data_IF_607744934328
#
_entry.id   IF_607744934328
#
_cell.length_a   1.000
_cell.length_b   1.000
_cell.length_c   1.000
_cell.angle_alpha   90.00
_cell.angle_beta   90.00
_cell.angle_gamma   90.00
#
_symmetry.space_group_name_H-M   'P 1'
#
loop_
_entity.id
_entity.type
_entity.pdbx_description
1 polymer ?
#
# COMPACT_ATOMS: atom_id res chain seq x y z
N UNK A 1 -7.35 -2.79 10.35
CA UNK A 1 -6.46 -1.86 9.12
C UNK A 1 -7.73 -1.56 8.16
N UNK A 2 -7.46 -2.70 7.63
CA UNK A 2 -8.29 -2.58 6.03
C UNK A 2 -9.88 -1.62 6.39
N UNK A 3 -10.73 -1.65 7.15
CA UNK A 3 -12.32 -0.88 7.78
C UNK A 3 -11.81 0.03 7.61
N UNK A 4 -10.50 1.00 7.83
CA UNK A 4 -10.19 2.33 7.60
C UNK A 4 -10.26 2.71 5.91
N UNK A 5 -9.58 1.83 4.60
CA UNK A 5 -9.31 2.12 4.06
C UNK A 5 -10.88 1.74 3.16
N UNK A 6 -11.46 0.53 3.35
CA UNK A 6 -12.56 0.12 2.66
C UNK A 6 -13.74 1.17 3.09
N UNK A 7 -13.95 1.85 3.96
CA UNK A 7 -14.69 3.26 4.33
C UNK A 7 -14.87 4.10 3.11
N UNK A 8 -13.42 4.33 3.37
CA UNK A 8 -13.08 5.62 2.15
C UNK A 8 -12.86 4.64 1.11
N UNK A 9 -13.10 3.73 0.35
CA UNK A 9 -13.70 3.27 -0.98
C UNK A 9 -14.57 2.68 -1.48
N UNK A 10 -15.36 2.77 -0.24
CA UNK A 10 -17.09 3.00 -0.54
C UNK A 10 -17.52 4.03 -0.48
N UNK A 11 -17.12 5.47 -0.13
CA UNK A 11 -17.76 6.74 -0.11
C UNK A 11 -16.67 7.36 -1.43
N UNK A 12 -15.49 7.07 -1.65
CA UNK A 12 -15.03 7.85 -2.68
C UNK A 12 -14.37 6.75 -3.88
N UNK A 13 -14.81 5.81 -3.93
CA UNK A 13 -14.24 4.69 -5.51
C UNK A 13 -13.26 4.01 -5.61
N UNK A 14 -12.85 3.63 -6.66
CA UNK A 14 -11.79 3.32 -6.74
C UNK A 14 -10.51 4.22 -6.35
N UNK A 15 -10.34 4.80 -7.14
CA UNK A 15 -9.50 6.09 -6.52
C UNK A 15 -8.75 5.84 -5.36
N UNK A 16 -9.38 5.86 -4.37
CA UNK A 16 -8.68 5.74 -3.01
C UNK A 16 -7.52 4.45 -3.11
N UNK A 17 -8.11 3.61 -3.55
CA UNK A 17 -7.29 2.18 -3.43
C UNK A 17 -5.66 2.89 -4.55
N UNK A 18 -5.94 3.37 -5.22
CA UNK A 18 -4.99 3.79 -6.53
C UNK A 18 -4.08 5.05 -5.49
N UNK A 19 -4.49 5.48 -4.66
CA UNK A 19 -3.77 6.95 -3.98
C UNK A 19 -2.90 5.78 -3.69
N UNK A 20 -3.81 4.95 -2.26
CA UNK A 20 -3.02 4.30 -1.35
C UNK A 20 -1.78 3.40 -1.78
N UNK A 21 -1.82 2.55 -3.03
CA UNK A 21 -1.47 1.99 -3.78
C UNK A 21 0.17 2.62 -4.46
N UNK A 22 -0.17 3.68 -5.13
CA UNK A 22 0.69 4.86 -4.88
C UNK A 22 1.68 5.23 -4.07
N UNK A 23 1.05 5.38 -2.99
CA UNK A 23 1.91 6.02 -1.80
C UNK A 23 2.54 4.86 -1.39
N UNK A 24 2.14 3.75 -1.39
CA UNK A 24 3.12 2.63 -0.68
C UNK A 24 4.41 2.27 -1.98
N UNK A 25 4.19 2.49 -2.69
CA UNK A 25 4.94 2.27 -3.86
C UNK A 25 5.89 3.40 -4.15
N UNK A 26 5.74 4.70 -3.86
CA UNK A 26 6.29 5.65 -3.77
C UNK A 26 7.68 5.97 -2.25
N UNK A 27 6.50 5.46 -1.22
CA UNK A 27 7.36 5.15 0.10
C UNK A 27 8.75 4.34 -0.25
N UNK A 28 9.08 3.38 -1.02
CA UNK A 28 9.80 2.25 -1.02
C UNK A 28 10.41 2.43 -2.70
N UNK A 29 10.09 3.58 -3.37
CA UNK A 29 10.74 3.64 -4.57
C UNK A 29 11.84 3.36 -4.67
N UNK A 30 13.07 4.00 -3.88
CA UNK A 30 14.60 3.57 -4.16
C UNK A 30 14.97 2.15 -3.93
N UNK A 31 14.02 1.57 -3.30
CA UNK A 31 14.17 0.30 -2.70
C UNK A 31 13.58 -1.22 -3.74
N UNK A 32 12.82 -0.58 -4.71
CA UNK A 32 12.18 -1.29 -5.98
C UNK A 32 12.78 -1.44 -6.66
N UNK A 33 13.61 0.08 -7.10
CA UNK A 33 14.51 0.36 -8.06
C UNK A 33 15.82 -0.70 -7.84
N UNK A 34 16.33 -1.13 -6.88
CA UNK A 34 17.50 -1.64 -6.15
C UNK A 34 17.32 -3.19 -6.16
N UNK A 35 15.85 -3.54 -6.31
CA UNK A 35 15.62 -4.91 -6.38
C UNK A 35 16.32 -5.91 -7.34
N UNK A 36 16.68 -6.69 -7.29
CA UNK A 36 17.21 -7.86 -8.40
C UNK A 36 16.50 -8.05 -8.96
N UNK A 37 15.12 -8.94 -8.64
CA UNK A 37 14.13 -9.46 -9.60
C UNK A 37 12.94 -9.24 -8.82
N UNK A 38 12.00 -8.76 -9.81
CA UNK A 38 10.32 -9.03 -9.18
C UNK A 38 10.21 -10.03 -7.96
N UNK A 39 10.45 -10.71 -8.06
CA UNK A 39 10.31 -11.97 -6.72
C UNK A 39 10.94 -10.73 -5.30
N UNK A 40 12.21 -10.59 -4.96
CA UNK A 40 12.71 -10.06 -4.27
C UNK A 40 11.63 -8.24 -3.94
N UNK A 41 11.43 -7.89 -4.55
CA UNK A 41 10.24 -6.63 -4.57
C UNK A 41 9.06 -6.77 -4.09
N UNK A 42 8.60 -7.99 -4.87
CA UNK A 42 7.26 -8.31 -4.04
C UNK A 42 7.52 -9.10 -2.38
N UNK A 43 8.46 -9.99 -2.00
CA UNK A 43 8.52 -9.75 -1.15
C UNK A 43 8.73 -8.86 0.03
N UNK A 44 9.60 -7.81 -0.34
CA UNK A 44 9.91 -6.93 0.27
C UNK A 44 8.20 -6.20 0.58
N UNK A 45 7.75 -5.79 -0.50
CA UNK A 45 6.41 -5.03 -0.55
C UNK A 45 6.13 -5.42 0.38
N UNK A 46 5.42 -6.97 0.64
CA UNK A 46 4.92 -7.94 1.25
C UNK A 46 4.91 -7.48 2.59
N UNK A 47 6.49 -7.36 3.23
CA UNK A 47 7.21 -7.35 4.48
C UNK A 47 6.73 -6.09 4.99
N UNK A 48 6.71 -4.75 4.38
CA UNK A 48 6.16 -3.74 4.60
C UNK A 48 4.69 -3.23 4.52
N UNK A 49 3.86 -4.11 3.88
CA UNK A 49 2.70 -4.18 3.92
C UNK A 49 2.06 -5.09 5.52
N UNK A 50 3.05 -5.65 5.61
CA UNK A 50 2.51 -6.62 7.60
C UNK A 50 3.13 -5.20 7.94
N UNK A 51 3.80 -4.28 8.02
CA UNK A 51 4.16 -3.45 9.03
C UNK A 51 3.32 -2.09 9.21
N UNK A 52 2.35 -2.30 7.70
CA UNK A 52 1.47 -1.32 8.30
C UNK A 52 -0.02 -1.58 9.63
N UNK A 53 0.49 -0.83 10.71
CA UNK A 53 -0.54 -1.14 11.46
C UNK A 53 -1.59 -0.01 11.85
N UNK A 54 -2.30 -0.19 12.24
CA UNK A 54 -3.67 0.60 12.84
C UNK A 54 -3.42 1.39 14.52
N UNK A 55 -3.22 2.09 14.63
CA UNK A 55 -2.59 2.32 15.84
C UNK A 55 -3.78 2.83 17.18
N UNK A 56 -4.99 2.49 16.74
CA UNK A 56 -6.45 2.46 17.05
C UNK A 56 -6.93 1.54 17.57
N UNK A 57 -6.85 -0.39 16.89
CA UNK A 57 -6.99 -1.12 17.32
C UNK A 57 -6.31 -1.71 18.34
N UNK A 58 -6.66 -1.44 19.45
CA UNK A 58 -6.51 -2.04 20.80
C UNK A 58 -6.71 -3.84 20.46
N UNK A 59 -5.65 -4.75 19.47
CA UNK A 59 -5.53 -5.70 19.75
C UNK A 59 -4.13 -5.90 19.68
N UNK A 60 -3.34 -6.06 20.60
CA UNK A 60 -2.33 -6.68 20.62
C UNK A 60 -2.57 -8.15 20.24
N UNK A 61 -1.90 -8.65 18.77
CA UNK A 61 -1.85 -10.12 18.64
C UNK A 61 -1.13 -10.00 17.33
N UNK A 62 -0.18 -10.36 17.57
CA UNK A 62 0.79 -11.50 17.82
C UNK A 62 2.03 -11.05 17.98
N UNK A 63 2.80 -10.97 19.22
CA UNK A 63 4.53 -11.18 19.16
C UNK A 63 4.61 -12.30 19.59
N UNK A 64 4.88 -13.44 18.62
CA UNK A 64 5.73 -14.31 18.67
C UNK A 64 6.87 -14.23 18.80
N UNK A 65 7.58 -14.81 19.90
CA UNK A 65 8.93 -14.45 20.89
C UNK A 65 9.40 -15.90 20.12
N UNK A 66 10.13 -15.80 19.37
CA UNK A 66 11.15 -16.44 18.88
C UNK A 66 12.08 -15.66 19.52
N UNK A 67 12.87 -15.97 20.53
CA UNK A 67 13.95 -15.91 21.21
C UNK A 67 15.05 -16.47 20.38
N UNK A 68 15.51 -15.51 19.00
CA UNK A 68 17.22 -15.96 19.17
C UNK A 68 17.71 -14.44 18.62
N UNK A 69 18.87 -14.30 19.08
CA UNK A 69 19.50 -12.80 19.31
C UNK A 69 20.16 -12.17 18.09
N UNK A 70 19.11 -11.57 16.98
CA UNK A 70 19.58 -10.75 16.30
C UNK A 70 18.92 -9.46 15.82
N UNK A 71 19.68 -8.40 16.43
CA UNK A 71 19.41 -7.00 16.49
C UNK A 71 19.41 -6.79 14.57
N UNK A 72 18.18 -6.98 14.27
CA UNK A 72 17.94 -6.64 12.72
C UNK A 72 16.99 -6.09 13.01
N UNK A 73 17.17 -4.26 13.00
CA UNK A 73 16.50 -2.92 12.60
C UNK A 73 14.62 -3.55 12.47
N UNK A 74 14.01 -3.53 14.15
CA UNK A 74 12.95 -3.50 13.19
C UNK A 74 12.06 -2.28 13.11
N UNK A 75 11.81 -1.98 11.81
CA UNK A 75 11.48 -1.83 11.07
C UNK A 75 10.15 -0.72 11.94
N UNK A 76 10.20 0.52 11.91
CA UNK A 76 8.87 1.34 13.03
C UNK A 76 7.56 1.05 12.46
N UNK A 77 6.72 0.45 13.25
CA UNK A 77 5.11 0.11 12.41
C UNK A 77 4.84 1.75 11.78
N UNK A 78 4.20 1.35 10.68
CA UNK A 78 3.48 2.47 10.07
C UNK A 78 2.21 3.00 10.57
N UNK A 79 1.71 3.94 10.62
CA UNK A 79 0.27 4.05 10.74
C UNK A 79 -0.36 3.91 9.83
N UNK A 80 -1.63 3.37 9.35
CA UNK A 80 -2.18 3.23 8.24
C UNK A 80 -2.76 4.81 8.00
N UNK A 81 -3.66 5.66 8.93
CA UNK A 81 -3.23 6.91 8.66
C UNK A 81 -2.60 8.08 7.80
N UNK A 82 -1.14 7.57 8.54
CA UNK A 82 0.18 8.14 7.91
C UNK A 82 -0.23 7.64 6.40
N UNK A 83 -0.29 6.66 5.91
CA UNK A 83 -0.65 6.20 4.72
C UNK A 83 -1.19 7.00 3.71
N UNK A 84 -2.75 7.04 4.79
CA UNK A 84 -3.87 7.96 4.22
C UNK A 84 -4.12 8.95 3.65
N UNK A 85 -3.21 9.65 4.84
CA UNK A 85 -3.14 10.79 5.24
C UNK A 85 -2.08 11.52 3.43
N UNK A 86 -1.19 10.99 3.39
CA UNK A 86 -0.44 10.86 2.53
C UNK A 86 -0.36 10.70 1.16
N UNK A 87 -1.26 9.78 1.04
CA UNK A 87 -2.24 9.47 0.00
C UNK A 87 -3.25 10.77 -1.09
N UNK A 88 -4.05 10.94 0.10
CA UNK A 88 -4.76 12.25 -0.18
C UNK A 88 -4.10 13.40 -0.63
N UNK A 89 -2.93 13.78 0.01
CA UNK A 89 -1.66 14.90 -0.10
C UNK A 89 -1.44 14.57 -1.60
N UNK A 90 -0.30 13.65 -1.92
CA UNK A 90 0.62 13.58 -2.77
C UNK A 90 -0.31 13.10 -3.71
N UNK A 91 -1.32 12.02 -4.30
CA UNK A 91 -2.16 11.77 -5.34
C UNK A 91 -3.57 11.91 -5.21
N UNK A 92 -3.89 13.39 -4.48
CA UNK A 92 -5.59 13.85 -4.69
C UNK A 92 -6.49 13.97 -5.66
N UNK A 93 -4.91 14.40 -6.63
CA UNK A 93 -5.51 14.81 -7.65
C UNK A 93 -6.06 13.78 -9.19
N UNK A 94 -5.89 12.45 -8.78
CA UNK A 94 -6.23 11.05 -9.20
C UNK A 94 -8.08 11.28 -9.09
N UNK A 95 -8.64 11.52 -10.15
CA UNK A 95 -9.75 11.13 -10.22
C UNK A 95 -10.53 10.34 -10.58
N UNK A 96 -11.61 9.63 -10.54
CA UNK A 96 -12.37 8.48 -10.65
C UNK A 96 -12.50 8.82 -12.34
N UNK A 97 -12.64 9.54 -12.79
CA UNK A 97 -12.44 9.90 -14.34
C UNK A 97 -11.64 9.49 -14.90
N UNK A 98 -10.02 9.89 -14.50
CA UNK A 98 -8.66 9.49 -14.85
C UNK A 98 -8.30 8.09 -14.93
N UNK A 99 -8.75 7.35 -13.97
CA UNK A 99 -9.10 5.86 -13.56
C UNK A 99 -9.99 4.97 -14.81
N UNK A 100 -11.34 6.00 -15.41
CA UNK A 100 -11.96 5.29 -15.84
C UNK A 100 -11.64 5.45 -17.24
N UNK A 101 -11.02 6.03 -17.97
CA UNK A 101 -10.34 6.94 -19.19
C UNK A 101 -9.17 5.17 -18.96
N UNK A 102 -8.53 5.69 -18.46
CA UNK A 102 -7.58 4.18 -18.49
C UNK A 102 -7.85 3.36 -18.66
N UNK A 103 -9.19 3.03 -17.90
CA UNK A 103 -9.98 1.72 -17.60
C UNK A 103 -10.15 1.23 -19.15
N UNK A 104 -11.12 2.49 -19.74
CA UNK A 104 -11.51 2.05 -20.88
C UNK A 104 -10.20 1.89 -21.79
N UNK A 105 -9.55 2.39 -22.35
CA UNK A 105 -8.39 2.60 -22.84
C UNK A 105 -7.76 1.13 -23.16
N UNK A 106 -7.51 0.71 -22.03
CA UNK A 106 -6.92 -0.72 -22.01
C UNK A 106 -7.69 -1.80 -22.13
N UNK A 107 -8.99 -1.66 -21.92
CA UNK A 107 -10.10 -2.78 -21.95
C UNK A 107 -9.83 -3.28 -23.58
N UNK A 108 -9.75 -2.33 -24.81
CA UNK A 108 -10.02 -2.63 -26.18
C UNK A 108 -8.57 -3.07 -26.72
N UNK A 109 -7.52 -3.05 -26.03
CA UNK A 109 -6.67 -3.82 -26.22
C UNK A 109 -6.14 -5.29 -25.69
N UNK A 110 -7.25 -5.90 -24.58
CA UNK A 110 -7.60 -7.34 -24.19
C UNK A 110 -8.27 -7.83 -24.99
N UNK A 111 -8.79 -7.26 -25.68
CA UNK A 111 -10.02 -8.17 -26.92
C UNK A 111 -9.56 -8.40 -27.98
N UNK A 112 -8.41 -7.75 -28.27
CA UNK A 112 -7.36 -7.88 -29.81
C UNK A 112 -6.18 -8.67 -29.58
N UNK A 113 -5.60 -9.41 -28.06
CA UNK A 113 -4.89 -10.16 -28.70
C UNK A 113 -5.20 -11.63 -28.08
#
# INVERSE_FOLDING_TARGET
>A
CAVNILDCFFYDGARVLFQVALTILDYRIEELLSSHDEGAAMAFLSKFMNNIVNSNSATQDFMETTADGDRKSQESPVDVRNIMYSSCHKFGSISNQDINKLRLKHRLKVVQS
#
